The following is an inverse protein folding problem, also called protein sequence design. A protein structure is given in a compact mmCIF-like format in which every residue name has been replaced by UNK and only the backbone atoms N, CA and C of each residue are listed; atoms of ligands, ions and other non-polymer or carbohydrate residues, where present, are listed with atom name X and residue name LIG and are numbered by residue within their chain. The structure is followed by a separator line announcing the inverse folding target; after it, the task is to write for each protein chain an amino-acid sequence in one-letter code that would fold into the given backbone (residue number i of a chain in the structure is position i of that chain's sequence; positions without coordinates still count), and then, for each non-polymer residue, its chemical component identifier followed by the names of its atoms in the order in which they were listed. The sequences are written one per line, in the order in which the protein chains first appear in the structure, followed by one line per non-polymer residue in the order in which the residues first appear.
data_IF_776633052256
#
_entry.id   IF_776633052256
#
_cell.length_a   1.000
_cell.length_b   1.000
_cell.length_c   1.000
_cell.angle_alpha   90.00
_cell.angle_beta   90.00
_cell.angle_gamma   90.00
#
_symmetry.space_group_name_H-M   'P 1'
#
loop_
_entity.id
_entity.type
_entity.pdbx_description
1 polymer ?
#
# COMPACT_ATOMS: atom_id res chain seq x y z
N UNK A 1 19.27 -9.56 -21.63
CA UNK A 1 17.51 -9.77 -21.35
C UNK A 1 17.22 -10.40 -20.21
N UNK A 2 16.76 -9.63 -19.39
CA UNK A 2 16.32 -10.13 -17.62
C UNK A 2 15.02 -10.80 -18.07
N UNK A 3 14.88 -11.88 -18.07
CA UNK A 3 13.60 -12.39 -18.18
C UNK A 3 12.77 -12.53 -16.60
N UNK A 4 11.97 -11.63 -16.54
CA UNK A 4 11.27 -11.83 -15.15
C UNK A 4 9.98 -12.57 -15.60
N UNK A 5 9.92 -13.22 -14.40
CA UNK A 5 9.16 -14.06 -14.68
C UNK A 5 7.12 -13.80 -14.91
N UNK A 6 6.79 -14.63 -15.11
CA UNK A 6 4.71 -14.95 -15.32
C UNK A 6 4.30 -13.93 -14.14
N UNK A 7 4.31 -13.13 -14.04
CA UNK A 7 3.44 -12.30 -13.09
C UNK A 7 2.14 -12.51 -13.80
N UNK A 8 1.10 -13.42 -13.30
CA UNK A 8 -0.04 -13.83 -13.65
C UNK A 8 -0.54 -14.30 -14.81
N UNK A 9 0.38 -15.10 -15.63
CA UNK A 9 0.66 -15.72 -16.69
C UNK A 9 0.27 -15.18 -17.57
N UNK A 10 1.05 -14.02 -17.55
CA UNK A 10 1.40 -13.07 -18.97
C UNK A 10 2.96 -12.68 -18.35
N UNK A 11 4.23 -12.63 -19.39
CA UNK A 11 5.75 -12.53 -19.50
C UNK A 11 5.23 -10.71 -19.70
N UNK A 12 5.32 -9.88 -18.67
CA UNK A 12 5.64 -8.49 -18.88
C UNK A 12 7.32 -8.58 -18.54
N UNK A 13 7.27 -7.50 -20.02
CA UNK A 13 8.53 -7.15 -20.24
C UNK A 13 8.50 -5.95 -19.40
N UNK A 14 9.21 -6.24 -18.28
CA UNK A 14 9.20 -5.05 -17.17
C UNK A 14 10.60 -3.82 -17.88
N UNK A 15 11.45 -3.84 -18.74
CA UNK A 15 12.30 -3.08 -19.62
C UNK A 15 11.36 -1.95 -19.85
N UNK A 16 10.19 -2.17 -20.56
CA UNK A 16 9.33 -1.67 -21.40
C UNK A 16 8.91 -0.17 -20.54
N UNK A 17 8.14 -0.67 -19.43
CA UNK A 17 7.27 0.14 -18.75
C UNK A 17 8.46 1.00 -17.13
N UNK A 18 9.31 -0.11 -16.55
CA UNK A 18 10.12 0.50 -15.51
C UNK A 18 11.09 1.54 -16.45
N UNK A 19 11.55 1.14 -16.96
CA UNK A 19 13.14 1.91 -17.47
C UNK A 19 12.75 3.55 -18.09
N UNK A 20 11.61 3.70 -18.68
CA UNK A 20 10.75 5.16 -19.11
C UNK A 20 10.27 5.96 -18.04
N UNK A 21 9.92 5.25 -17.23
CA UNK A 21 9.66 6.05 -15.76
C UNK A 21 10.51 6.40 -14.98
N UNK A 22 11.15 5.08 -14.29
CA UNK A 22 12.26 5.68 -13.79
C UNK A 22 13.10 6.74 -14.34
N UNK A 23 13.54 7.04 -15.65
CA UNK A 23 13.98 7.79 -16.40
C UNK A 23 13.37 9.19 -16.30
N UNK A 24 11.93 9.23 -16.23
CA UNK A 24 11.14 10.63 -16.17
C UNK A 24 11.35 11.28 -14.85
N UNK A 25 11.13 10.06 -13.61
CA UNK A 25 11.15 11.03 -12.47
C UNK A 25 12.46 10.70 -11.83
N UNK A 26 13.61 10.33 -12.13
CA UNK A 26 15.01 9.99 -12.19
C UNK A 26 15.21 9.49 -10.39
N UNK A 27 14.05 8.67 -10.30
CA UNK A 27 14.39 7.62 -9.27
C UNK A 27 15.19 6.42 -9.75
N UNK A 28 15.71 5.82 -7.98
CA UNK A 28 16.98 5.16 -8.37
C UNK A 28 16.56 3.92 -7.37
N UNK A 29 17.13 2.59 -6.98
CA UNK A 29 16.17 1.82 -6.13
C UNK A 29 18.37 0.69 -5.71
N UNK A 30 18.49 0.33 -4.81
CA UNK A 30 18.91 -0.40 -4.42
C UNK A 30 19.04 -1.72 -4.31
N UNK A 31 17.99 -2.23 -3.70
CA UNK A 31 17.07 -3.82 -3.88
C UNK A 31 17.50 -4.28 -5.05
N UNK A 32 17.01 -3.58 -6.44
CA UNK A 32 16.84 -4.78 -7.66
C UNK A 32 18.06 -5.24 -8.23
N UNK A 33 19.23 -4.75 -7.42
CA UNK A 33 20.74 -5.37 -7.63
C UNK A 33 20.66 -6.85 -7.00
N UNK A 34 19.98 -7.03 -5.73
CA UNK A 34 20.54 -7.52 -4.42
C UNK A 34 19.46 -9.41 -4.73
N UNK A 35 18.09 -8.67 -5.20
CA UNK A 35 17.50 -9.79 -5.29
C UNK A 35 16.26 -10.74 -6.63
N UNK A 36 17.42 -9.77 -7.86
CA UNK A 36 16.29 -10.12 -8.63
C UNK A 36 15.00 -10.28 -9.10
N UNK A 37 14.19 -9.61 -8.19
CA UNK A 37 13.03 -9.61 -7.66
C UNK A 37 12.29 -8.33 -8.30
N UNK A 38 11.12 -8.83 -9.06
CA UNK A 38 10.15 -7.67 -9.42
C UNK A 38 9.58 -6.67 -8.84
N UNK A 39 10.23 -5.51 -8.99
CA UNK A 39 9.72 -4.40 -8.51
C UNK A 39 8.06 -4.53 -8.92
N UNK A 40 7.39 -4.61 -8.17
CA UNK A 40 5.78 -3.87 -8.62
C UNK A 40 5.56 -2.58 -9.24
N UNK A 41 5.36 -2.83 -10.95
CA UNK A 41 5.35 -1.66 -11.53
C UNK A 41 4.31 -0.75 -10.57
N UNK A 42 4.72 0.71 -10.12
CA UNK A 42 4.36 1.43 -9.63
C UNK A 42 2.78 1.76 -10.39
N UNK A 43 2.80 1.85 -11.87
CA UNK A 43 1.17 1.72 -12.42
C UNK A 43 0.20 0.67 -12.18
N UNK A 44 0.27 -0.10 -11.29
CA UNK A 44 -0.16 -1.35 -10.88
C UNK A 44 -1.60 -0.29 -10.12
N UNK A 45 -1.43 0.34 -9.10
CA UNK A 45 -2.07 1.54 -8.45
C UNK A 45 -2.52 3.03 -9.22
N UNK A 46 -1.87 3.10 -10.72
CA UNK A 46 -2.42 3.98 -11.40
C UNK A 46 -3.35 4.36 -12.27
N UNK A 47 -4.15 4.98 -11.29
CA UNK A 47 -5.68 5.37 -11.79
C UNK A 47 -5.83 7.13 -12.32
N UNK A 48 -5.36 7.50 -13.06
CA UNK A 48 -5.49 8.90 -13.59
C UNK A 48 -6.59 9.63 -12.41
N UNK A 49 -7.69 9.54 -11.92
CA UNK A 49 -8.60 9.73 -11.74
C UNK A 49 -8.75 9.52 -10.24
N UNK A 50 -7.62 8.80 -9.65
CA UNK A 50 -7.75 8.15 -8.66
C UNK A 50 -6.14 7.81 -8.00
N UNK A 51 -5.39 9.35 -7.87
CA UNK A 51 -4.39 10.11 -7.57
C UNK A 51 -4.15 10.63 -6.46
N UNK A 52 -2.78 10.71 -5.33
CA UNK A 52 -2.61 11.75 -4.60
C UNK A 52 -2.74 13.04 -5.39
N UNK A 53 -3.12 14.12 -4.53
CA UNK A 53 -2.97 15.60 -5.61
C UNK A 53 -1.59 16.33 -5.02
N UNK A 54 -1.10 17.33 -5.41
CA UNK A 54 -0.51 18.11 -5.16
C UNK A 54 -0.15 18.41 -3.59
N UNK A 55 0.77 17.95 -2.55
CA UNK A 55 0.78 18.56 -1.35
C UNK A 55 -0.04 17.61 -0.35
N UNK A 56 -0.69 16.80 -0.97
CA UNK A 56 -1.61 15.67 -0.41
C UNK A 56 -0.61 14.79 0.57
N UNK A 57 -1.04 14.79 1.93
CA UNK A 57 -0.42 13.68 2.82
C UNK A 57 -1.06 12.50 2.25
N UNK A 58 -0.17 11.42 1.92
CA UNK A 58 -0.63 9.96 1.50
C UNK A 58 0.20 8.92 2.99
N UNK A 59 -0.61 8.30 3.72
CA UNK A 59 -0.10 6.76 3.99
C UNK A 59 0.23 5.76 3.44
N UNK A 60 1.32 5.01 3.27
CA UNK A 60 1.77 4.04 2.35
C UNK A 60 2.19 2.72 3.27
N UNK A 61 0.73 2.14 3.66
CA UNK A 61 0.91 0.85 4.41
C UNK A 61 0.87 -0.31 3.98
N UNK A 62 2.03 -0.76 4.24
CA UNK A 62 3.11 -1.69 3.73
C UNK A 62 3.71 -1.33 2.45
N UNK A 63 4.74 -0.74 2.56
CA UNK A 63 5.46 0.25 1.61
C UNK A 63 6.47 -0.53 0.94
N UNK A 64 6.94 -2.05 1.58
CA UNK A 64 7.99 -2.78 1.06
C UNK A 64 9.35 -2.04 0.83
N UNK A 65 9.61 -1.43 -0.01
CA UNK A 65 10.88 -0.73 -0.36
C UNK A 65 10.64 0.50 -0.73
N UNK A 66 9.19 1.11 -0.51
CA UNK A 66 9.24 2.31 -0.48
C UNK A 66 8.71 2.95 -2.71
N UNK A 67 8.46 2.18 -3.22
CA UNK A 67 8.66 2.40 -4.51
C UNK A 67 7.31 3.27 -4.41
N UNK A 68 6.45 3.33 -3.99
CA UNK A 68 5.03 3.87 -4.89
C UNK A 68 5.30 5.21 -3.50
N UNK A 69 6.03 4.54 -2.59
CA UNK A 69 5.92 6.56 -1.67
C UNK A 69 7.10 7.05 -2.43
N UNK A 70 8.31 6.86 -3.04
CA UNK A 70 9.01 7.41 -4.16
C UNK A 70 8.19 8.46 -5.38
N UNK A 71 6.98 7.38 -5.66
CA UNK A 71 6.65 7.56 -6.86
C UNK A 71 5.52 8.92 -6.66
N UNK A 72 5.11 8.59 -5.62
CA UNK A 72 4.08 10.18 -5.03
C UNK A 72 4.45 11.21 -5.12
N UNK A 73 5.60 11.47 -4.10
CA UNK A 73 6.31 12.07 -3.92
C UNK A 73 6.96 12.93 -5.12
N UNK A 74 7.94 12.32 -5.86
CA UNK A 74 8.36 12.41 -6.86
C UNK A 74 7.67 13.17 -8.12
N UNK A 75 6.56 12.50 -8.88
CA UNK A 75 5.14 12.76 -9.81
C UNK A 75 4.18 13.75 -9.65
N UNK A 76 3.90 13.72 -7.96
CA UNK A 76 2.80 14.28 -7.20
C UNK A 76 3.18 15.02 -6.14
N UNK A 77 4.47 15.65 -6.15
CA UNK A 77 4.74 16.26 -4.70
C UNK A 77 3.65 15.87 -4.03
N UNK A 78 3.55 14.49 -3.54
CA UNK A 78 3.00 14.24 -1.95
C UNK A 78 3.83 14.18 -0.99
N UNK A 79 3.37 14.78 0.23
CA UNK A 79 3.88 14.27 1.38
C UNK A 79 3.64 12.80 2.35
N UNK A 80 4.62 12.10 2.12
CA UNK A 80 4.27 10.86 2.30
C UNK A 80 5.24 10.20 3.65
N UNK A 81 4.42 9.27 3.87
CA UNK A 81 4.50 8.66 5.30
C UNK A 81 4.25 7.13 5.13
N UNK A 82 5.65 6.53 5.02
CA UNK A 82 5.70 5.02 4.48
C UNK A 82 5.76 4.03 5.76
N UNK A 83 4.89 2.84 6.09
CA UNK A 83 4.72 2.45 6.72
C UNK A 83 5.39 0.67 6.33
N UNK A 84 6.43 0.12 7.19
CA UNK A 84 6.93 -1.44 7.02
C UNK A 84 6.89 -1.33 7.95
N UNK A 85 6.55 -3.19 8.25
CA UNK A 85 6.49 -3.97 8.84
C UNK A 85 8.19 -4.75 9.41
N UNK A 86 8.52 -5.11 8.35
CA UNK A 86 9.78 -5.96 8.16
C UNK A 86 10.83 -4.81 8.09
N UNK A 87 11.68 -5.22 9.34
CA UNK A 87 13.28 -3.82 9.51
C UNK A 87 13.82 -4.38 8.48
N UNK A 88 14.52 -5.53 7.65
CA UNK A 88 14.83 -5.84 6.39
C UNK A 88 14.76 -5.12 5.03
N UNK A 89 13.35 -5.16 5.05
CA UNK A 89 12.18 -4.27 3.86
C UNK A 89 12.67 -2.32 4.19
N UNK A 90 12.37 -2.01 5.52
CA UNK A 90 12.87 -0.91 6.04
C UNK A 90 13.95 -0.62 5.81
N UNK A 91 15.15 -1.16 5.90
CA UNK A 91 16.23 -1.04 5.81
C UNK A 91 16.54 -0.29 4.68
N UNK A 92 15.97 -1.21 3.59
CA UNK A 92 16.10 -1.01 1.60
C UNK A 92 15.47 0.08 1.70
N UNK A 93 14.38 0.39 2.13
CA UNK A 93 13.43 1.12 2.07
C UNK A 93 14.21 2.90 2.32
N UNK A 94 14.65 2.89 3.53
CA UNK A 94 15.59 3.87 4.20
C UNK A 94 16.83 4.44 2.90
N UNK A 95 17.49 3.13 2.66
CA UNK A 95 18.53 3.34 1.79
C UNK A 95 18.22 4.12 0.25
N UNK A 96 17.09 3.31 -0.34
CA UNK A 96 15.94 3.98 -1.62
C UNK A 96 15.53 5.18 -1.47
N UNK A 97 15.27 5.69 -0.16
CA UNK A 97 14.98 7.39 0.03
C UNK A 97 16.17 8.42 0.12
N UNK A 98 17.53 7.55 0.85
CA UNK A 98 18.40 8.21 0.77
C UNK A 98 19.23 8.66 -0.77
N UNK A 99 19.21 7.44 -1.36
CA UNK A 99 20.31 7.89 -2.51
C UNK A 99 19.28 8.62 -3.71
N UNK A 100 17.93 8.61 -3.45
CA UNK A 100 16.85 9.78 -4.16
C UNK A 100 16.62 11.13 -3.52
N UNK A 101 17.23 11.50 -2.20
CA UNK A 101 17.15 12.68 -1.62
C UNK A 101 15.58 12.67 -1.67
N UNK A 102 14.79 11.71 -0.89
CA UNK A 102 13.16 11.89 -0.70
C UNK A 102 13.08 12.08 0.56
N UNK A 103 12.16 12.86 0.31
CA UNK A 103 11.63 13.94 2.27
C UNK A 103 10.68 12.72 2.37
N UNK A 104 10.33 11.90 2.53
CA UNK A 104 9.35 10.45 2.89
C UNK A 104 9.59 10.35 4.06
N UNK A 105 8.51 10.29 5.24
CA UNK A 105 8.53 9.97 6.60
C UNK A 105 8.52 8.20 6.42
N UNK A 106 9.57 7.87 6.97
CA UNK A 106 9.52 6.04 6.69
C UNK A 106 9.30 6.03 8.83
N UNK A 107 8.48 4.42 9.21
CA UNK A 107 7.73 4.28 10.08
C UNK A 107 8.24 3.30 9.96
N UNK A 108 8.60 2.33 10.55
CA UNK A 108 9.04 1.31 11.45
C UNK A 108 8.08 0.43 11.94
N UNK A 109 7.28 -0.37 11.62
CA UNK A 109 5.79 -0.61 12.59
C UNK A 109 4.74 -1.49 11.94
N UNK A 110 4.15 -2.44 12.39
CA UNK A 110 3.10 -3.32 11.95
C UNK A 110 1.80 -2.75 11.97
N UNK A 111 1.26 -2.27 11.19
CA UNK A 111 -0.27 -1.24 11.31
C UNK A 111 -0.92 -3.04 10.91
N UNK A 112 -2.13 -2.08 12.23
CA UNK A 112 -3.21 -3.14 12.76
C UNK A 112 -3.91 -2.50 13.44
N UNK A 113 -4.79 -3.35 14.40
CA UNK A 113 -6.21 -2.64 15.57
C UNK A 113 -5.64 -2.30 16.72
N UNK A 114 -4.65 -2.69 16.70
CA UNK A 114 -4.15 -2.46 18.42
C UNK A 114 -3.84 -3.94 19.13
N UNK A 115 -4.53 -5.00 18.47
CA UNK A 115 -4.44 -6.50 18.86
C UNK A 115 -2.93 -7.20 18.73
N UNK A 116 -2.08 -7.91 19.39
CA UNK A 116 -0.76 -8.49 18.92
C UNK A 116 -1.18 -9.77 17.66
N UNK A 117 -0.57 -9.76 17.19
CA UNK A 117 -0.45 -10.15 15.48
C UNK A 117 0.56 -11.54 15.37
N UNK A 118 0.33 -12.40 14.89
CA UNK A 118 1.07 -13.76 14.51
C UNK A 118 1.41 -13.82 13.00
N UNK A 119 2.60 -13.94 12.24
CA UNK A 119 3.07 -13.76 11.28
C UNK A 119 4.41 -14.53 10.37
N UNK A 120 4.26 -14.67 9.66
CA UNK A 120 5.46 -15.32 9.38
C UNK A 120 5.95 -14.78 8.25
N UNK A 121 7.43 -14.41 8.61
CA UNK A 121 8.25 -13.58 7.62
C UNK A 121 8.57 -14.78 6.36
N UNK A 122 8.54 -14.45 5.55
CA UNK A 122 8.64 -15.34 3.74
C UNK A 122 9.81 -14.88 3.27
N UNK A 123 10.65 -13.74 3.79
CA UNK A 123 11.65 -13.03 3.48
C UNK A 123 11.36 -11.52 2.70
N UNK A 124 10.53 -11.16 1.96
CA UNK A 124 9.98 -9.94 1.52
C UNK A 124 8.99 -9.40 2.12
N UNK A 125 8.07 -10.11 2.14
CA UNK A 125 6.63 -10.30 2.98
C UNK A 125 6.55 -11.15 4.28
N UNK A 126 5.48 -9.85 4.95
CA UNK A 126 5.03 -10.45 6.35
C UNK A 126 3.44 -11.07 5.83
N UNK A 127 3.37 -12.58 5.96
CA UNK A 127 2.03 -13.44 5.90
C UNK A 127 1.39 -13.44 7.31
N UNK A 128 -0.14 -12.96 7.14
CA UNK A 128 -0.61 -14.11 7.89
C UNK A 128 -0.49 -15.42 8.16
N UNK A 129 -0.20 -16.06 9.60
CA UNK A 129 -0.43 -17.17 10.30
C UNK A 129 -0.64 -17.72 11.33
N UNK A 130 -1.52 -18.60 11.65
CA UNK A 130 -1.85 -19.06 12.98
C UNK A 130 -0.21 -20.32 13.27
N UNK A 131 0.48 -19.80 14.29
CA UNK A 131 1.98 -20.51 14.32
C UNK A 131 2.31 -19.66 15.93
N UNK A 132 2.88 -20.69 16.32
CA UNK A 132 3.63 -20.85 17.54
C UNK A 132 4.26 -19.50 18.01
N UNK A 133 4.84 -18.18 17.25
CA UNK A 133 6.04 -17.52 17.01
C UNK A 133 5.26 -16.43 17.82
N UNK A 134 6.54 -15.73 18.41
CA UNK A 134 6.18 -14.31 18.97
C UNK A 134 4.80 -13.23 18.75
N UNK A 135 3.66 -13.08 19.77
CA UNK A 135 2.58 -12.04 19.17
C UNK A 135 3.85 -10.61 19.18
N UNK A 136 3.76 -10.26 18.04
CA UNK A 136 3.97 -8.82 17.96
C UNK A 136 2.38 -7.51 18.34
N UNK A 137 2.69 -6.65 18.62
CA UNK A 137 1.55 -5.42 18.74
C UNK A 137 1.42 -4.87 17.24
N UNK A 138 0.37 -4.66 17.40
CA UNK A 138 0.59 -3.56 16.02
C UNK A 138 0.32 -2.64 16.28
N UNK A 139 0.10 -1.57 15.56
CA UNK A 139 -0.19 0.15 16.48
C UNK A 139 -1.28 0.76 15.22
N UNK A 140 -1.98 0.89 15.47
CA UNK A 140 -3.29 1.87 15.13
C UNK A 140 -2.88 3.19 14.59
N UNK A 141 -3.21 3.30 13.05
CA UNK A 141 -3.16 4.64 12.76
C UNK A 141 -4.13 5.70 13.13
N UNK A 142 -5.34 5.36 13.98
CA UNK A 142 -6.14 6.29 14.54
C UNK A 142 -4.87 6.57 15.62
N UNK A 143 -4.27 6.32 16.29
CA UNK A 143 -3.56 6.39 17.59
C UNK A 143 -2.61 7.31 17.04
N UNK A 144 -1.60 6.84 16.07
CA UNK A 144 -0.74 7.93 15.03
C UNK A 144 -0.80 9.08 14.71
N UNK A 145 -2.22 9.10 14.08
CA UNK A 145 -3.28 10.63 13.58
C UNK A 145 -3.19 11.27 14.82
N UNK A 146 -3.99 11.13 16.08
CA UNK A 146 -3.98 11.39 17.20
C UNK A 146 -2.74 12.14 17.81
N UNK A 147 -1.72 11.47 17.50
CA UNK A 147 -0.88 11.93 18.71
C UNK A 147 0.27 12.76 17.88
N UNK A 148 0.44 12.36 16.32
CA UNK A 148 1.53 13.27 15.34
C UNK A 148 0.50 14.35 15.09
N UNK A 149 -0.87 14.60 14.44
CA UNK A 149 -1.55 15.54 14.25
C UNK A 149 -1.75 15.50 12.73
N UNK A 150 -0.86 14.21 11.82
CA UNK A 150 -1.14 14.22 10.24
C UNK A 150 -2.23 13.33 9.92
N UNK A 151 -2.80 14.17 9.26
CA UNK A 151 -4.17 13.55 8.25
C UNK A 151 -3.72 13.48 7.51
N UNK A 152 -3.80 12.14 6.88
CA UNK A 152 -4.22 12.06 5.72
C UNK A 152 -5.56 11.75 4.63
N UNK A 153 -5.11 12.64 3.82
CA UNK A 153 -5.75 12.77 2.51
C UNK A 153 -5.95 11.25 1.48
N UNK A 154 -5.02 10.79 1.49
CA UNK A 154 -4.78 8.98 0.67
C UNK A 154 -4.23 8.20 1.63
N UNK A 155 -4.64 7.10 1.23
CA UNK A 155 -4.20 5.63 2.02
C UNK A 155 -3.57 4.55 0.55
N UNK A 156 -2.50 3.94 0.93
CA UNK A 156 -2.81 2.82 0.09
C UNK A 156 -2.74 2.07 1.20
N UNK A 157 -3.12 0.96 1.39
CA UNK A 157 -2.98 -0.59 1.74
C UNK A 157 -2.48 -2.12 0.78
N UNK A 158 -1.82 -2.39 1.56
CA UNK A 158 -1.34 -3.45 0.85
C UNK A 158 -0.54 -4.16 1.73
N UNK A 159 -0.49 -5.18 2.62
CA UNK A 159 -0.34 -5.68 4.01
C UNK A 159 -0.31 -7.14 3.89
N UNK A 160 -0.69 -7.64 3.02
CA UNK A 160 -0.50 -9.59 2.59
C UNK A 160 -1.55 -10.15 3.58
N UNK A 161 -2.72 -9.77 3.79
CA UNK A 161 -3.74 -10.47 4.31
C UNK A 161 -3.95 -9.62 5.93
N UNK A 162 -3.46 -8.63 6.05
CA UNK A 162 -4.00 -7.72 7.01
C UNK A 162 -4.91 -6.75 6.95
N UNK A 163 -5.15 -6.10 5.60
CA UNK A 163 -6.30 -5.90 5.57
C UNK A 163 -7.24 -5.06 6.22
N UNK A 164 -8.10 -5.79 6.36
CA UNK A 164 -9.52 -5.74 7.60
C UNK A 164 -8.68 -5.32 9.02
N UNK A 165 -7.73 -5.89 9.31
CA UNK A 165 -7.05 -4.86 10.62
C UNK A 165 -6.56 -4.09 10.73
N UNK A 166 -6.26 -3.50 9.69
CA UNK A 166 -5.70 -1.98 8.94
C UNK A 166 -6.85 -0.81 9.28
N UNK A 167 -7.83 -1.44 8.56
CA UNK A 167 -9.04 -0.61 8.54
C UNK A 167 -9.74 -0.60 9.79
N UNK A 168 -9.95 -1.62 10.63
CA UNK A 168 -10.42 -1.14 12.22
C UNK A 168 -9.54 -0.15 12.44
N UNK A 169 -8.33 -0.37 12.90
CA UNK A 169 -7.34 0.44 13.51
C UNK A 169 -7.30 1.57 13.12
N UNK A 170 -8.00 1.86 11.69
CA UNK A 170 -8.11 3.46 11.37
C UNK A 170 -9.62 3.91 11.29
N UNK A 171 -10.51 3.29 12.00
CA UNK A 171 -12.01 3.67 11.33
C UNK A 171 -12.39 5.51 12.02
N UNK A 172 -11.99 5.25 12.87
CA UNK A 172 -12.11 6.77 13.46
C UNK A 172 -11.37 8.15 12.51
N UNK A 173 -10.25 7.50 11.56
CA UNK A 173 -9.33 8.32 10.67
C UNK A 173 -10.02 8.48 9.63
N UNK A 174 -11.19 7.09 8.91
CA UNK A 174 -11.88 6.86 7.81
C UNK A 174 -13.30 7.87 7.97
N UNK A 175 -13.45 7.62 9.32
CA UNK A 175 -15.02 8.74 9.67
C UNK A 175 -14.79 9.65 9.46
N UNK A 176 -14.12 10.12 10.17
CA UNK A 176 -13.52 12.00 10.53
C UNK A 176 -13.05 12.43 9.63
N UNK A 177 -12.33 12.27 8.49
CA UNK A 177 -11.25 12.45 7.82
C UNK A 177 -11.42 12.25 5.83
N UNK A 178 -12.11 11.03 5.63
CA UNK A 178 -12.79 10.67 4.47
C UNK A 178 -11.31 10.49 3.61
N UNK A 179 -10.21 9.95 3.93
CA UNK A 179 -9.77 9.65 2.82
C UNK A 179 -9.84 8.69 1.41
N UNK A 180 -9.25 9.36 0.47
CA UNK A 180 -9.25 8.37 -0.81
C UNK A 180 -8.44 7.32 -0.06
N UNK A 181 -9.06 5.95 -0.47
CA UNK A 181 -8.28 4.00 -0.08
C UNK A 181 -8.05 3.62 -1.35
N UNK A 182 -6.74 3.32 -1.66
CA UNK A 182 -6.48 2.36 -2.90
C UNK A 182 -5.92 1.08 -1.66
N UNK A 183 -6.86 0.15 -1.95
CA UNK A 183 -6.46 -1.55 -1.09
C UNK A 183 -6.07 -2.45 -2.39
N UNK A 184 -5.11 -3.64 -2.00
CA UNK A 184 -4.71 -4.57 -2.28
C UNK A 184 -5.14 -5.45 -1.19
N UNK A 185 -6.14 -6.81 -2.11
CA UNK A 185 -7.14 -7.13 -0.94
C UNK A 185 -6.65 -8.88 -2.08
N UNK A 186 -6.01 -9.59 -1.15
CA UNK A 186 -5.06 -10.86 -0.82
C UNK A 186 -6.04 -12.08 -1.09
N UNK A 187 -7.66 -12.04 -0.41
CA UNK A 187 -8.58 -12.87 -0.85
C UNK A 187 -10.01 -12.74 -1.15
N UNK A 188 -10.71 -13.31 -1.63
CA UNK A 188 -12.82 -13.19 -1.64
C UNK A 188 -12.70 -12.68 -0.14
N UNK A 189 -12.80 -13.44 1.02
CA UNK A 189 -13.47 -13.42 1.86
C UNK A 189 -12.81 -12.30 2.69
N UNK A 190 -11.28 -11.79 2.58
CA UNK A 190 -10.77 -10.55 2.61
C UNK A 190 -11.41 -9.26 2.42
N UNK A 191 -11.41 -9.27 0.42
CA UNK A 191 -12.20 -8.50 0.23
C UNK A 191 -13.39 -8.48 0.64
N UNK A 192 -14.66 -9.23 0.55
CA UNK A 192 -15.95 -9.26 1.44
C UNK A 192 -15.99 -8.66 2.49
N UNK A 193 -15.13 -8.49 3.26
CA UNK A 193 -15.12 -7.95 4.50
C UNK A 193 -14.50 -6.71 5.19
N UNK A 194 -13.34 -6.24 3.85
CA UNK A 194 -12.96 -5.33 3.93
C UNK A 194 -14.27 -4.69 2.58
N UNK A 195 -15.01 -4.85 1.94
CA UNK A 195 -16.15 -4.07 1.50
C UNK A 195 -17.18 -3.68 2.09
N UNK A 196 -17.22 -4.63 2.94
CA UNK A 196 -18.61 -4.80 4.24
C UNK A 196 -18.44 -3.77 4.80
N UNK A 197 -16.65 -3.31 5.88
CA UNK A 197 -16.68 -2.49 6.50
C UNK A 197 -16.72 -0.85 5.69
N UNK A 198 -16.52 -0.92 4.71
CA UNK A 198 -16.53 0.26 4.09
C UNK A 198 -17.31 0.60 3.62
N UNK A 199 -18.10 -0.27 3.23
CA UNK A 199 -19.94 0.44 3.09
C UNK A 199 -20.26 0.57 3.99
N UNK A 200 -20.33 0.51 5.43
CA UNK A 200 -20.73 0.37 6.25
C UNK A 200 -20.08 2.20 6.68
N UNK A 201 -19.02 2.45 6.97
CA UNK A 201 -19.01 3.74 6.99
C UNK A 201 -18.90 4.60 5.65
N UNK A 202 -19.64 4.19 4.59
CA UNK A 202 -20.29 5.40 3.41
C UNK A 202 -19.11 5.32 2.84
N UNK A 203 -18.30 4.12 2.01
CA UNK A 203 -17.69 4.32 1.39
C UNK A 203 -17.98 3.63 -0.17
N UNK A 204 -17.47 4.10 -1.31
CA UNK A 204 -18.40 3.56 -2.20
C UNK A 204 -16.83 2.95 -3.36
N UNK A 205 -16.86 1.40 -3.88
CA UNK A 205 -15.86 1.04 -4.76
C UNK A 205 -15.96 1.80 -5.78
N UNK A 206 -15.24 2.79 -5.95
CA UNK A 206 -15.16 3.80 -7.45
C UNK A 206 -14.62 3.30 -8.73
N UNK A 207 -13.36 2.43 -8.44
CA UNK A 207 -12.88 1.02 -9.37
C UNK A 207 -12.33 -0.06 -8.81
N UNK A 208 -12.31 -0.99 -9.83
CA UNK A 208 -11.54 -2.43 -9.52
C UNK A 208 -10.36 -2.13 -10.74
N UNK A 209 -9.04 -2.09 -10.18
CA UNK A 209 -8.26 -1.92 -11.39
C UNK A 209 -7.71 -4.18 -11.26
N UNK A 210 -6.41 -4.27 -11.14
CA UNK A 210 -5.58 -5.25 -11.59
C UNK A 210 -6.68 -6.75 -10.93
N UNK A 211 -6.77 -7.75 -11.39
CA UNK A 211 -7.69 -8.69 -10.62
C UNK A 211 -6.55 -10.00 -11.12
N UNK A 212 -5.97 -10.80 -10.54
CA UNK A 212 -5.09 -11.73 -10.72
C UNK A 212 -5.41 -13.22 -9.81
N UNK A 213 -4.64 -14.10 -9.84
CA UNK A 213 -5.46 -15.61 -9.76
C UNK A 213 -4.12 -15.42 -8.12
N UNK A 214 -4.19 -15.56 -7.04
CA UNK A 214 -3.70 -15.81 -5.85
C UNK A 214 -2.80 -17.58 -5.84
N UNK A 215 -2.01 -17.75 -5.13
CA UNK A 215 -1.93 -18.78 -4.45
C UNK A 215 -1.18 -19.42 -3.20
N UNK A 216 -1.42 -20.43 -2.86
CA UNK A 216 -2.03 -21.35 -1.47
C UNK A 216 -2.71 -20.25 -0.56
N UNK A 217 -2.85 -19.52 0.50
CA UNK A 217 -4.36 -18.99 1.12
C UNK A 217 -4.63 -18.14 0.03
N UNK A 218 -4.38 -17.31 -0.62
CA UNK A 218 -3.99 -16.53 -1.60
C UNK A 218 -5.08 -16.65 -2.84
N UNK A 219 -6.55 -17.15 -2.62
CA UNK A 219 -7.43 -17.70 -4.05
C UNK A 219 -7.40 -15.91 -4.69
N UNK A 220 -7.65 -14.83 -4.74
CA UNK A 220 -7.37 -13.59 -5.62
C UNK A 220 -6.80 -12.47 -4.81
N UNK A 221 -6.20 -12.03 -5.76
CA UNK A 221 -6.04 -10.41 -5.61
C UNK A 221 -6.27 -9.36 -6.43
N UNK A 222 -6.31 -8.59 -6.01
CA UNK A 222 -7.86 -7.19 -6.52
C UNK A 222 -7.03 -5.90 -5.91
N UNK A 223 -6.90 -4.67 -6.66
CA UNK A 223 -6.67 -3.95 -6.57
C UNK A 223 -8.21 -2.71 -6.65
N UNK A 224 -8.59 -2.33 -5.06
CA UNK A 224 -9.24 -1.86 -5.44
C UNK A 224 -9.45 -0.49 -4.72
N UNK A 225 -10.64 0.55 -5.30
CA UNK A 225 -9.82 1.76 -4.76
C UNK A 225 -11.81 2.63 -4.27
N UNK A 226 -11.54 2.95 -3.35
CA UNK A 226 -12.41 3.48 -2.91
C UNK A 226 -12.54 5.06 -2.51
N UNK A 227 -13.77 5.85 -2.32
CA UNK A 227 -14.12 6.91 -2.26
C UNK A 227 -15.35 7.53 -1.56
N UNK A 228 -15.50 8.48 -0.73
CA UNK A 228 -16.32 9.08 -0.38
C UNK A 228 -18.07 8.93 -0.88
N UNK A 229 -18.92 8.08 -0.52
CA UNK A 229 -20.17 7.64 -1.29
C UNK A 229 -20.60 9.28 -1.36
N UNK A 230 -20.46 10.57 -0.40
CA UNK A 230 -20.74 11.52 0.15
C UNK A 230 -20.83 12.46 -0.83
N UNK A 231 -19.46 12.56 -1.54
CA UNK A 231 -18.94 13.46 -2.50
C UNK A 231 -19.59 13.92 -4.22
N UNK A 232 -20.36 12.31 -4.43
CA UNK A 232 -21.12 12.97 -5.54
C UNK A 232 -21.96 13.81 -5.58
N UNK A 233 -22.51 13.98 -4.27
CA UNK A 233 -23.56 15.16 -4.53
C UNK A 233 -23.49 16.34 -4.89
N UNK A 234 -22.31 16.75 -4.63
CA UNK A 234 -21.80 18.06 -4.77
C UNK A 234 -20.85 18.38 -6.39
N UNK A 235 -20.85 17.06 -7.46
CA UNK A 235 -20.09 17.71 -8.31
C UNK A 235 -21.27 17.29 -9.19
N UNK A 236 -22.56 17.15 -9.08
CA UNK A 236 -24.12 17.37 -10.30
C UNK A 236 -24.76 18.13 -10.25
N UNK A 237 -23.80 19.37 -9.21
CA UNK A 237 -24.84 20.50 -8.83
C UNK A 237 -24.30 22.13 -9.77
#
# INVERSE_FOLDING_TARGET
MIHIGDYWGRKYDSTRFYIPFRLKYNIRFTHWRKHGEIIRCPTMYDNPSFVPGSGSIVFDIGAQYGDFSLLWEKRNHAIVYAFEALPENYAEMQRDFAINKSSTHSILGFIGNGNPIEFENTGTMATKKESINPKISTMRIDDFVNNSKVIPSFVKIDVEGFEYEVLEGMADTIEKYRPKIIMETHSKALRKKCDEFLLEHEYEQRYEGRKGKGSGWMDEVVNLFYGDATMQKEEQK
#
